data_IF_104454229554
#
_entry.id   IF_104454229554
#
_cell.length_a   1.000
_cell.length_b   1.000
_cell.length_c   1.000
_cell.angle_alpha   90.00
_cell.angle_beta   90.00
_cell.angle_gamma   90.00
#
_symmetry.space_group_name_H-M   'P 1'
#
loop_
_entity.id
_entity.type
_entity.pdbx_description
1 polymer ?
#
# COMPACT_ATOMS: atom_id res chain seq x y z
N UNK A 1 -17.57 17.23 3.60
CA UNK A 1 -17.35 16.18 3.78
C UNK A 1 -17.06 15.88 2.37
N UNK A 2 -15.63 15.18 2.05
CA UNK A 2 -16.02 13.91 0.91
C UNK A 2 -14.68 13.52 0.96
N UNK A 3 -14.81 12.38 1.61
CA UNK A 3 -13.94 10.70 1.37
C UNK A 3 -12.66 10.65 1.38
N UNK A 4 -12.71 9.59 2.23
CA UNK A 4 -11.44 8.70 3.01
C UNK A 4 -10.34 8.05 2.13
N UNK A 5 -9.31 9.22 1.59
CA UNK A 5 -8.10 8.44 0.69
C UNK A 5 -7.58 7.59 1.46
N UNK A 6 -8.18 6.29 2.15
CA UNK A 6 -7.62 5.25 2.14
C UNK A 6 -7.03 4.71 1.11
N UNK A 7 -5.83 4.92 0.96
CA UNK A 7 -5.03 3.59 -0.26
C UNK A 7 -3.33 3.97 -0.14
N UNK A 8 -2.52 4.20 0.80
CA UNK A 8 -1.43 4.21 0.98
C UNK A 8 -0.67 2.61 1.35
N UNK A 9 -0.44 2.72 0.28
CA UNK A 9 0.62 0.55 0.25
C UNK A 9 -0.43 -0.23 0.86
N UNK A 10 -0.56 -1.19 -0.31
CA UNK A 10 -0.64 -2.71 -0.08
C UNK A 10 -0.25 -3.31 0.62
N UNK A 11 -0.51 -3.32 2.20
CA UNK A 11 0.26 -3.91 3.43
C UNK A 11 -0.43 -5.11 2.73
N UNK A 12 0.49 -6.20 3.59
CA UNK A 12 0.57 -7.45 3.64
C UNK A 12 -0.98 -8.30 4.16
N UNK A 13 -1.42 -7.97 5.13
CA UNK A 13 -2.87 -7.85 5.16
C UNK A 13 -4.12 -7.24 3.97
N UNK A 14 -3.50 -6.48 3.15
CA UNK A 14 -4.70 -5.93 2.42
C UNK A 14 -4.88 -7.07 0.89
N UNK A 15 -3.41 -7.26 0.77
CA UNK A 15 -3.14 -8.35 0.02
C UNK A 15 -3.88 -10.08 0.29
N UNK A 16 -3.67 -10.43 1.54
CA UNK A 16 -4.22 -11.74 2.24
C UNK A 16 -5.87 -11.79 1.75
N UNK A 17 -6.32 -10.57 2.15
CA UNK A 17 -7.87 -10.41 2.05
C UNK A 17 -8.40 -10.23 0.68
N UNK A 18 -7.47 -10.09 -0.20
CA UNK A 18 -7.58 -9.74 -1.72
C UNK A 18 -7.47 -11.15 -2.79
N UNK A 19 -6.58 -12.25 -1.96
CA UNK A 19 -6.47 -12.85 -2.41
C UNK A 19 -7.53 -13.86 -1.90
N UNK A 20 -7.83 -14.18 -0.34
CA UNK A 20 -9.29 -14.45 0.15
C UNK A 20 -10.58 -14.58 -0.92
N UNK A 21 -10.86 -13.48 -1.37
CA UNK A 21 -11.66 -12.80 -1.87
C UNK A 21 -11.82 -13.19 -3.49
N UNK A 22 -10.17 -13.12 -3.96
CA UNK A 22 -10.50 -13.23 -5.32
C UNK A 22 -10.43 -14.79 -5.37
N UNK A 23 -9.56 -15.49 -5.16
CA UNK A 23 -9.79 -17.00 -5.37
C UNK A 23 -10.62 -18.25 -4.42
N UNK A 24 -11.12 -17.69 -3.61
CA UNK A 24 -12.18 -18.38 -2.28
C UNK A 24 -11.30 -19.06 -1.96
N UNK A 25 -9.95 -19.52 -2.40
CA UNK A 25 -9.13 -20.52 -1.66
C UNK A 25 -8.32 -20.16 -0.29
N UNK A 26 -8.05 -21.11 0.76
CA UNK A 26 -7.09 -21.03 1.83
C UNK A 26 -5.75 -20.60 2.00
N UNK A 27 -6.15 -19.49 2.63
CA UNK A 27 -4.34 -19.13 2.77
C UNK A 27 -3.28 -20.24 3.63
N UNK A 28 -2.29 -20.52 2.68
CA UNK A 28 -1.36 -21.45 3.87
C UNK A 28 -0.57 -20.67 4.66
N UNK A 29 -0.01 -19.29 3.80
CA UNK A 29 1.24 -18.41 4.16
C UNK A 29 1.00 -17.02 3.22
N UNK A 30 1.89 -16.40 4.03
CA UNK A 30 2.04 -14.55 3.22
C UNK A 30 2.83 -14.01 3.93
N UNK A 31 3.72 -13.74 3.33
CA UNK A 31 5.29 -13.42 3.39
C UNK A 31 5.62 -12.74 2.35
N UNK A 32 6.78 -11.29 3.35
CA UNK A 32 7.18 -10.52 2.59
C UNK A 32 8.73 -10.79 1.70
N UNK A 33 9.23 -11.26 0.39
CA UNK A 33 9.93 -11.29 -0.36
C UNK A 33 10.93 -10.37 -1.06
N UNK A 34 11.73 -10.07 -0.83
CA UNK A 34 12.96 -9.37 -1.93
C UNK A 34 12.82 -9.94 -3.25
N UNK A 35 12.15 -9.29 -4.25
CA UNK A 35 12.02 -9.32 -5.80
C UNK A 35 12.69 -8.36 -6.43
N UNK A 36 13.42 -8.68 -7.23
CA UNK A 36 13.74 -7.42 -8.43
C UNK A 36 14.36 -5.72 -7.35
N UNK A 37 15.12 -5.88 -6.59
CA UNK A 37 15.54 -4.74 -5.51
C UNK A 37 14.07 -4.22 -5.41
N UNK A 38 13.38 -4.55 -4.69
CA UNK A 38 11.77 -4.18 -3.91
C UNK A 38 11.35 -5.17 -3.08
N UNK A 39 10.99 -4.97 -1.95
CA UNK A 39 9.52 -5.96 -1.22
C UNK A 39 8.30 -6.08 -1.99
N UNK A 40 8.34 -7.07 -2.03
CA UNK A 40 6.62 -8.15 -2.92
C UNK A 40 6.45 -8.81 -1.63
N UNK A 41 4.52 -8.59 -1.48
CA UNK A 41 3.93 -9.04 -0.78
C UNK A 41 3.55 -10.45 -1.51
N UNK A 42 4.29 -11.96 -1.27
CA UNK A 42 4.46 -13.12 -1.83
C UNK A 42 2.87 -14.07 -0.94
N UNK A 43 1.83 -14.70 -1.64
CA UNK A 43 0.65 -15.22 -0.52
C UNK A 43 0.69 -16.39 -1.19
N UNK A 44 0.60 -17.72 -0.26
CA UNK A 44 0.59 -19.11 -0.79
C UNK A 44 -1.03 -19.20 -0.05
N UNK A 45 -1.73 -19.82 -1.10
CA UNK A 45 -3.35 -20.10 -0.73
C UNK A 45 -3.17 -21.95 -2.20
N UNK A 46 -4.53 -22.48 -0.90
CA UNK A 46 -4.72 -23.34 -1.86
C UNK A 46 -6.22 -23.35 -2.77
N UNK A 47 -5.52 -23.40 -3.83
CA UNK A 47 -6.78 -22.93 -5.05
C UNK A 47 -8.04 -23.88 -4.93
N UNK A 48 -9.24 -24.24 -5.23
CA UNK A 48 -10.46 -24.73 -5.34
C UNK A 48 -10.04 -26.37 -5.88
N UNK A 49 -9.17 -26.49 -6.88
CA UNK A 49 -8.80 -27.64 -7.39
C UNK A 49 -7.85 -27.93 -6.19
N UNK A 50 -7.76 -27.85 -4.90
CA UNK A 50 -6.65 -28.33 -4.15
C UNK A 50 -5.31 -28.30 -4.62
N UNK A 51 -4.82 -27.31 -5.42
CA UNK A 51 -3.24 -27.13 -5.78
C UNK A 51 -2.93 -25.65 -5.21
N UNK A 52 -1.62 -25.80 -4.51
CA UNK A 52 -0.90 -24.29 -4.10
C UNK A 52 -0.73 -23.83 -5.07
N UNK A 53 -0.81 -22.43 -5.14
CA UNK A 53 -0.88 -21.52 -5.82
C UNK A 53 -0.21 -20.13 -5.23
N UNK A 54 0.81 -19.42 -5.56
CA UNK A 54 1.49 -18.57 -5.46
C UNK A 54 0.81 -16.96 -6.30
N UNK A 55 0.41 -15.93 -4.97
CA UNK A 55 0.28 -14.65 -6.04
C UNK A 55 0.82 -13.42 -5.23
N UNK A 56 1.94 -13.14 -6.43
CA UNK A 56 2.71 -11.80 -6.17
C UNK A 56 2.01 -10.92 -5.92
N UNK A 57 2.04 -9.65 -5.07
CA UNK A 57 1.62 -8.39 -5.43
C UNK A 57 2.82 -7.54 -5.06
N UNK A 58 3.41 -6.70 -6.20
CA UNK A 58 4.23 -5.79 -6.08
C UNK A 58 3.57 -4.50 -4.63
N UNK A 59 4.34 -4.32 -3.86
CA UNK A 59 4.22 -3.67 -2.87
C UNK A 59 4.74 -2.16 -3.47
N UNK A 60 3.79 -1.41 -3.70
CA UNK A 60 4.19 0.40 -4.69
C UNK A 60 4.72 0.57 -3.21
N UNK A 61 6.42 0.92 -4.06
CA UNK A 61 7.11 1.80 -3.09
C UNK A 61 6.22 3.30 -3.07
N UNK A 62 6.23 3.59 -2.00
CA UNK A 62 5.97 4.91 -1.83
C UNK A 62 5.73 5.77 -2.55
N UNK A 63 5.54 6.05 -4.13
CA UNK A 63 5.58 7.65 -4.37
C UNK A 63 5.75 8.43 -3.73
N UNK A 64 6.72 9.09 -2.86
CA UNK A 64 6.32 10.48 -1.90
C UNK A 64 5.00 11.43 -2.58
N UNK A 65 4.12 11.44 -1.59
CA UNK A 65 3.16 12.31 -1.46
C UNK A 65 3.98 13.67 -2.77
N UNK A 66 3.71 13.68 -3.78
CA UNK A 66 4.43 14.83 -4.07
C UNK A 66 4.63 16.10 -3.42
N UNK A 67 5.39 16.90 -2.90
CA UNK A 67 5.17 17.85 -1.93
C UNK A 67 4.51 19.03 -2.86
N UNK A 68 3.05 19.35 -1.20
CA UNK A 68 2.21 20.39 -2.08
C UNK A 68 3.50 21.50 -2.33
N UNK A 69 3.61 22.22 -3.37
CA UNK A 69 4.47 23.44 -4.06
C UNK A 69 4.65 24.08 -2.24
N UNK A 70 5.73 24.17 -1.96
CA UNK A 70 6.23 25.64 -1.22
C UNK A 70 5.57 26.65 -2.02
N UNK A 71 4.39 27.11 -1.92
CA UNK A 71 3.87 28.76 -1.57
C UNK A 71 4.60 28.99 -0.36
N UNK A 72 5.95 29.64 -0.14
CA UNK A 72 5.60 30.91 -0.45
C UNK A 72 4.36 32.06 0.06
N UNK A 73 3.79 32.35 0.91
CA UNK A 73 5.19 32.92 1.87
C UNK A 73 4.69 33.29 3.08
N UNK A 74 5.70 33.68 4.33
CA UNK A 74 5.34 33.63 5.89
C UNK A 74 5.16 35.58 5.48
N UNK A 75 4.49 36.26 5.48
CA UNK A 75 4.07 37.55 5.73
C UNK A 75 5.49 37.86 7.06
N UNK A 76 6.66 38.62 7.23
CA UNK A 76 7.17 38.95 8.14
C UNK A 76 6.44 39.83 9.12
N UNK A 77 6.68 39.51 10.55
CA UNK A 77 6.58 40.08 11.60
C UNK A 77 6.51 41.87 11.25
N UNK A 78 6.11 42.34 10.51
CA UNK A 78 5.75 43.84 10.27
C UNK A 78 4.94 44.69 11.61
N UNK A 79 5.56 44.96 12.39
CA UNK A 79 4.44 45.98 13.42
C UNK A 79 4.25 46.60 12.97
N UNK A 80 2.70 46.99 13.91
CA UNK A 80 2.02 48.54 13.65
C UNK A 80 1.85 48.37 15.24
N UNK A 81 2.05 49.82 15.45
CA UNK A 81 2.04 50.18 17.14
C UNK A 81 1.21 51.52 16.92
N UNK A 82 -0.21 51.06 17.55
CA UNK A 82 -1.10 52.57 18.27
C UNK A 82 -1.20 52.37 19.86
#
# INVERSE_FOLDING_TARGET
MPQAAHGDGRSLSDTIRRVQRSTGGQILGAERVPFDGRNINRVKYLDDRGRVRYMDDPVPERSMPRAPRPAAELPPPRGDNP
#
